data_IF_166793557368
#
_entry.id   IF_166793557368
#
_cell.length_a   1.000
_cell.length_b   1.000
_cell.length_c   1.000
_cell.angle_alpha   90.00
_cell.angle_beta   90.00
_cell.angle_gamma   90.00
#
_symmetry.space_group_name_H-M   'P 1'
#
loop_
_entity.id
_entity.type
_entity.pdbx_description
1 polymer ?
#
# COMPACT_ATOMS: atom_id res chain seq x y z
N UNK A 1 59.49 5.26 19.77
CA UNK A 1 59.65 6.51 18.71
C UNK A 1 59.15 6.11 17.37
N UNK A 2 58.06 6.78 16.72
CA UNK A 2 57.46 7.45 17.15
C UNK A 2 55.94 7.56 17.44
N UNK A 3 55.10 8.39 18.42
CA UNK A 3 53.63 8.60 17.96
C UNK A 3 53.61 9.16 16.98
N UNK A 4 52.58 9.27 16.34
CA UNK A 4 51.91 10.37 15.23
C UNK A 4 51.21 10.97 16.11
N UNK A 5 51.44 12.24 16.49
CA UNK A 5 50.25 13.13 17.16
C UNK A 5 50.02 14.00 16.95
N UNK A 6 49.05 13.60 15.43
CA UNK A 6 48.43 14.34 14.81
C UNK A 6 46.71 14.03 14.74
N UNK A 7 46.37 14.06 15.93
CA UNK A 7 44.67 14.25 16.01
C UNK A 7 44.25 12.81 16.79
N UNK A 8 43.89 13.51 17.95
CA UNK A 8 43.59 11.93 18.88
C UNK A 8 42.21 11.87 18.63
N UNK A 9 41.77 11.09 16.79
CA UNK A 9 40.89 10.71 16.34
C UNK A 9 40.74 9.33 16.43
N UNK A 10 40.18 8.62 17.81
CA UNK A 10 39.61 7.39 18.02
C UNK A 10 38.86 6.49 17.14
N UNK A 11 39.52 6.44 15.74
CA UNK A 11 38.92 5.56 14.51
C UNK A 11 38.29 4.62 15.42
N UNK A 12 37.03 4.29 15.53
CA UNK A 12 36.18 3.43 16.75
C UNK A 12 35.61 2.68 16.02
N UNK A 13 35.79 2.57 14.30
CA UNK A 13 35.06 1.77 13.51
C UNK A 13 35.65 1.08 12.38
N UNK A 14 37.23 1.02 12.74
CA UNK A 14 37.83 0.91 11.16
C UNK A 14 38.47 -0.72 10.86
N UNK A 15 37.40 -1.64 11.41
CA UNK A 15 37.47 -2.95 11.25
C UNK A 15 36.24 -3.72 11.30
N UNK A 16 34.85 -2.96 11.17
CA UNK A 16 33.34 -3.71 11.64
C UNK A 16 33.04 -4.24 10.66
N UNK A 17 32.89 -5.32 9.47
CA UNK A 17 32.10 -5.95 8.66
C UNK A 17 30.97 -6.28 9.50
N UNK A 18 29.86 -5.34 9.57
CA UNK A 18 28.62 -6.08 9.53
C UNK A 18 27.53 -5.86 8.43
N UNK A 19 26.97 -7.13 8.25
CA UNK A 19 25.90 -7.31 7.53
C UNK A 19 24.62 -5.92 7.53
N UNK A 20 24.74 -5.07 8.42
CA UNK A 20 23.14 -4.33 8.97
C UNK A 20 24.09 -3.17 9.60
N UNK A 21 23.49 -2.12 9.32
CA UNK A 21 23.81 -1.00 9.93
C UNK A 21 22.74 -0.27 10.52
N UNK A 22 23.17 0.55 11.79
CA UNK A 22 21.82 1.17 12.51
C UNK A 22 22.48 2.54 12.24
N UNK A 23 21.34 3.53 11.89
CA UNK A 23 22.00 4.62 12.06
C UNK A 23 22.13 5.24 13.72
N UNK A 24 23.29 6.13 13.46
CA UNK A 24 23.16 6.84 14.31
C UNK A 24 23.48 6.32 16.10
N UNK A 25 24.32 5.65 15.90
CA UNK A 25 24.68 5.10 17.48
C UNK A 25 26.23 5.55 18.29
N UNK A 26 27.02 6.76 16.95
CA UNK A 26 28.21 7.07 17.65
C UNK A 26 28.32 7.87 19.53
N UNK A 27 29.16 7.76 19.82
CA UNK A 27 29.24 8.03 21.27
C UNK A 27 29.27 9.49 21.06
N UNK A 28 28.50 9.80 20.97
CA UNK A 28 28.13 11.30 20.94
C UNK A 28 26.86 11.84 21.95
N UNK A 29 27.34 12.46 23.08
CA UNK A 29 26.36 12.08 24.13
C UNK A 29 24.54 12.95 23.58
N UNK A 30 24.40 13.99 22.76
CA UNK A 30 23.53 15.07 22.53
C UNK A 30 22.86 14.45 20.96
N UNK A 31 23.85 14.85 20.67
CA UNK A 31 23.24 14.47 18.67
C UNK A 31 23.27 13.63 18.39
N UNK A 32 23.41 12.32 18.62
CA UNK A 32 22.85 11.35 18.51
C UNK A 32 21.79 10.60 19.23
N UNK A 33 21.14 11.28 20.13
CA UNK A 33 19.87 10.74 20.80
C UNK A 33 19.17 11.93 20.42
N UNK A 34 19.61 12.94 19.95
CA UNK A 34 18.06 14.48 19.79
C UNK A 34 17.46 14.00 18.65
N UNK A 35 18.63 13.61 17.68
CA UNK A 35 18.61 13.13 16.26
C UNK A 35 17.28 11.98 16.10
N UNK A 36 17.45 10.82 16.95
CA UNK A 36 16.68 9.73 16.82
C UNK A 36 15.66 9.80 17.63
N UNK A 37 15.81 10.49 18.69
CA UNK A 37 14.23 11.71 19.37
C UNK A 37 13.70 12.03 18.16
N UNK A 38 14.26 13.09 17.43
CA UNK A 38 13.28 13.92 16.37
C UNK A 38 12.51 12.57 15.06
N UNK A 39 13.28 11.58 14.91
CA UNK A 39 12.85 10.51 14.13
C UNK A 39 11.47 9.68 14.83
N UNK A 40 11.52 9.45 15.75
CA UNK A 40 10.16 9.12 17.16
C UNK A 40 8.55 9.79 16.76
N UNK A 41 8.27 9.19 16.02
CA UNK A 41 6.78 9.58 15.75
C UNK A 41 6.78 10.20 14.55
N UNK A 42 8.13 10.78 13.60
CA UNK A 42 7.97 11.15 12.45
C UNK A 42 8.08 9.82 11.29
N UNK A 43 9.02 9.05 11.61
CA UNK A 43 9.24 7.52 11.05
C UNK A 43 8.43 6.66 11.87
N UNK A 44 7.70 5.84 10.80
CA UNK A 44 7.06 4.49 11.41
C UNK A 44 7.46 3.13 11.67
N UNK A 45 7.75 2.32 12.74
CA UNK A 45 8.33 1.16 12.11
C UNK A 45 8.21 0.31 11.62
N UNK A 46 8.72 -0.32 10.65
CA UNK A 46 8.61 -1.20 9.46
C UNK A 46 10.27 -1.27 8.41
N UNK A 47 9.58 -1.68 7.03
CA UNK A 47 10.65 -2.15 6.22
C UNK A 47 10.29 -0.99 4.80
N UNK A 48 11.13 -0.36 4.47
CA UNK A 48 10.67 0.80 3.62
C UNK A 48 11.66 -0.05 1.91
N UNK A 49 12.32 -0.31 2.18
CA UNK A 49 12.90 -1.57 0.83
C UNK A 49 13.44 -2.79 1.24
N UNK A 50 13.82 -3.40 0.15
CA UNK A 50 15.36 -4.48 0.85
C UNK A 50 14.40 -5.55 1.80
N UNK A 51 15.38 -6.25 2.69
CA UNK A 51 15.17 -7.29 3.90
C UNK A 51 14.08 -8.03 3.62
N UNK A 52 14.32 -8.70 2.14
CA UNK A 52 13.43 -9.89 1.63
C UNK A 52 13.81 -10.99 2.19
N UNK A 53 13.08 -11.73 2.85
CA UNK A 53 12.95 -13.51 3.02
C UNK A 53 13.40 -14.46 2.13
N UNK A 54 14.25 -15.21 1.57
CA UNK A 54 14.26 -15.57 0.44
C UNK A 54 15.06 -17.18 0.94
N UNK A 55 14.43 -18.71 0.20
CA UNK A 55 15.02 -19.90 0.85
C UNK A 55 16.94 -19.60 1.03
N UNK A 56 17.08 -20.34 2.37
CA UNK A 56 18.35 -20.37 2.25
C UNK A 56 19.02 -21.82 2.10
N UNK A 57 20.34 -21.70 2.15
CA UNK A 57 20.87 -23.29 2.19
C UNK A 57 20.43 -24.40 3.16
N UNK A 58 19.60 -25.51 2.94
CA UNK A 58 18.50 -26.58 3.77
C UNK A 58 18.20 -25.71 4.90
N UNK A 59 17.98 -25.76 6.42
CA UNK A 59 17.33 -25.11 7.05
C UNK A 59 17.99 -23.55 7.27
N UNK A 60 17.80 -22.94 6.50
CA UNK A 60 18.07 -21.30 6.58
C UNK A 60 17.32 -20.75 5.52
N UNK A 61 16.81 -19.24 6.22
CA UNK A 61 16.66 -18.19 5.28
C UNK A 61 17.58 -17.23 5.33
N UNK A 62 17.90 -16.87 3.64
CA UNK A 62 18.20 -15.78 3.69
C UNK A 62 18.01 -14.68 3.50
N UNK A 63 17.83 -13.67 3.84
CA UNK A 63 17.94 -12.06 3.96
C UNK A 63 18.26 -11.50 2.88
N UNK A 64 17.51 -11.02 2.15
CA UNK A 64 18.57 -10.28 0.66
C UNK A 64 17.73 -8.96 0.44
N UNK A 65 18.52 -7.79 0.32
CA UNK A 65 17.85 -6.46 -0.51
C UNK A 65 18.38 -6.67 -2.35
N UNK A 66 19.00 -7.58 -2.73
CA UNK A 66 19.78 -7.68 -3.91
C UNK A 66 18.24 -7.30 -4.77
N UNK A 67 17.36 -7.68 -4.73
CA UNK A 67 16.25 -7.38 -6.00
C UNK A 67 15.20 -5.69 -5.74
N UNK A 68 15.98 -5.19 -4.89
CA UNK A 68 15.19 -4.00 -4.35
C UNK A 68 16.33 -2.85 -4.76
N UNK A 69 16.00 -1.57 -5.65
CA UNK A 69 16.21 -0.52 -5.76
C UNK A 69 17.10 0.10 -4.47
N UNK A 70 18.39 -0.05 -4.04
CA UNK A 70 19.22 0.30 -3.73
C UNK A 70 19.17 -1.12 -1.93
N UNK A 71 20.50 -0.63 -0.99
CA UNK A 71 20.08 -1.08 0.03
C UNK A 71 19.29 -1.27 0.60
N UNK A 72 18.74 -2.47 1.72
CA UNK A 72 17.48 -2.57 2.33
C UNK A 72 17.39 -1.67 3.66
N UNK A 73 16.47 -1.09 3.30
CA UNK A 73 15.63 -0.12 4.74
C UNK A 73 15.08 -0.27 5.72
N UNK A 74 14.79 0.01 6.84
CA UNK A 74 14.11 -0.56 7.46
C UNK A 74 14.06 0.78 8.72
N UNK A 75 13.03 0.51 9.72
CA UNK A 75 13.03 1.60 10.94
C UNK A 75 12.58 0.64 12.00
N UNK A 76 13.21 0.60 13.44
CA UNK A 76 12.38 0.08 14.28
C UNK A 76 12.77 0.61 15.44
N UNK A 77 11.16 0.84 16.13
CA UNK A 77 11.46 1.58 17.45
C UNK A 77 12.14 0.95 18.47
N UNK A 78 12.62 1.89 19.81
CA UNK A 78 13.53 1.39 20.27
C UNK A 78 13.22 2.42 21.23
N UNK A 79 12.21 1.65 22.43
CA UNK A 79 11.59 2.92 23.95
C UNK A 79 11.32 4.35 23.28
N UNK A 80 12.14 5.42 23.61
CA UNK A 80 11.76 6.48 23.26
C UNK A 80 12.50 7.37 21.87
N UNK A 81 13.11 6.37 21.06
CA UNK A 81 13.87 6.76 19.91
C UNK A 81 13.39 5.89 18.90
N UNK A 82 14.04 6.50 17.38
CA UNK A 82 13.50 5.70 16.38
C UNK A 82 14.91 5.34 15.73
N UNK A 83 15.35 4.13 15.58
CA UNK A 83 16.74 3.69 15.09
C UNK A 83 16.16 3.25 13.37
N UNK A 84 16.70 3.43 12.23
CA UNK A 84 16.97 3.18 10.84
C UNK A 84 17.88 2.44 11.20
N UNK A 85 17.75 1.37 10.41
CA UNK A 85 18.47 0.17 10.14
C UNK A 85 18.47 -0.21 8.78
N UNK A 86 20.06 -0.21 7.88
CA UNK A 86 20.32 -0.75 6.43
C UNK A 86 20.87 -1.75 6.33
N UNK A 87 20.50 -2.17 5.48
CA UNK A 87 20.80 -3.80 5.11
C UNK A 87 22.24 -3.79 4.14
N UNK A 88 23.45 -3.98 4.79
CA UNK A 88 25.28 -3.94 3.80
C UNK A 88 25.14 -5.01 2.81
N UNK A 89 24.52 -6.45 3.78
CA UNK A 89 24.78 -8.01 2.80
C UNK A 89 23.96 -8.65 3.64
N UNK A 90 23.86 -9.57 2.49
CA UNK A 90 22.74 -10.96 3.42
C UNK A 90 23.13 -11.60 4.16
N UNK A 91 21.98 -11.64 5.03
CA UNK A 91 22.16 -11.84 6.25
C UNK A 91 21.31 -13.64 6.70
N UNK A 92 22.15 -14.86 6.85
CA UNK A 92 21.17 -15.94 6.48
C UNK A 92 20.92 -16.47 8.31
N UNK A 93 20.27 -16.69 8.69
CA UNK A 93 19.48 -17.07 9.49
C UNK A 93 18.81 -18.07 9.87
N UNK A 94 19.64 -19.08 10.71
CA UNK A 94 18.97 -20.71 11.05
C UNK A 94 17.87 -20.89 11.23
N UNK A 95 17.19 -22.07 10.73
CA UNK A 95 15.45 -22.08 11.83
C UNK A 95 15.05 -23.53 11.87
N UNK A 96 14.21 -23.97 12.97
CA UNK A 96 14.09 -24.80 13.73
C UNK A 96 13.37 -25.97 12.61
N UNK A 97 13.62 -27.13 12.23
CA UNK A 97 12.28 -28.12 11.74
C UNK A 97 11.03 -28.41 12.91
N UNK A 98 9.88 -28.94 12.07
CA UNK A 98 8.81 -28.80 13.12
C UNK A 98 8.02 -27.64 13.93
N UNK A 99 9.03 -26.43 14.02
CA UNK A 99 8.19 -25.02 14.73
C UNK A 99 8.04 -23.71 13.40
N UNK A 100 7.31 -23.24 14.15
CA UNK A 100 7.29 -21.68 13.64
C UNK A 100 8.34 -20.88 14.14
N UNK A 101 8.95 -20.43 13.12
CA UNK A 101 10.43 -20.01 13.37
C UNK A 101 10.00 -18.13 13.05
N UNK A 102 9.95 -17.19 13.86
CA UNK A 102 9.55 -15.67 13.43
C UNK A 102 11.00 -15.13 13.32
N UNK A 103 11.17 -14.84 12.42
CA UNK A 103 12.53 -14.29 12.12
C UNK A 103 12.05 -12.85 12.21
N UNK A 104 13.04 -11.93 13.05
CA UNK A 104 12.77 -10.52 13.65
C UNK A 104 14.14 -9.71 13.04
N UNK A 105 13.74 -8.47 12.70
CA UNK A 105 15.09 -7.42 12.43
C UNK A 105 14.54 -6.57 14.35
N UNK A 106 16.10 -7.23 15.05
CA UNK A 106 16.19 -6.34 16.25
C UNK A 106 17.13 -4.70 16.28
N UNK A 107 16.75 -3.57 16.97
CA UNK A 107 17.60 -2.66 16.64
C UNK A 107 17.94 -2.70 18.25
N UNK A 108 19.09 -2.36 18.73
CA UNK A 108 18.92 -1.52 19.86
C UNK A 108 20.40 -0.51 20.05
N UNK A 109 19.67 0.39 20.99
CA UNK A 109 19.79 2.03 21.25
C UNK A 109 20.17 1.96 22.84
N UNK A 110 21.01 2.49 23.62
CA UNK A 110 20.62 2.91 24.91
C UNK A 110 21.95 4.35 24.78
N UNK A 111 21.39 5.05 25.76
CA UNK A 111 22.36 6.30 25.69
C UNK A 111 23.44 6.04 26.48
N UNK A 112 24.55 6.18 26.14
CA UNK A 112 26.14 5.95 26.69
C UNK A 112 26.88 4.05 26.49
N UNK A 113 25.93 3.85 25.67
CA UNK A 113 25.99 2.19 25.90
C UNK A 113 27.00 2.53 24.46
N UNK A 114 28.25 1.58 24.65
CA UNK A 114 28.74 1.06 23.04
C UNK A 114 27.85 0.29 22.33
N UNK A 115 27.57 0.04 20.61
CA UNK A 115 27.04 -1.40 20.62
C UNK A 115 28.68 -1.89 19.42
N UNK A 116 28.26 -3.18 18.89
CA UNK A 116 29.27 -3.62 18.13
C UNK A 116 29.41 -2.55 16.73
N UNK A 117 28.38 -1.75 16.27
CA UNK A 117 29.11 -0.97 15.08
C UNK A 117 29.85 0.05 15.62
N UNK A 118 29.94 0.50 17.02
CA UNK A 118 30.90 1.38 17.70
C UNK A 118 31.99 0.50 18.35
N UNK A 119 31.88 -0.54 18.68
CA UNK A 119 33.02 -1.03 19.80
C UNK A 119 33.01 -2.76 19.10
N UNK A 120 33.48 -3.55 18.40
CA UNK A 120 33.32 -4.98 18.32
C UNK A 120 33.89 -5.94 19.32
N UNK A 121 33.81 -5.21 20.39
CA UNK A 121 34.22 -6.10 21.46
C UNK A 121 32.89 -6.11 22.29
N UNK A 122 31.55 -5.24 22.26
CA UNK A 122 30.20 -5.07 22.86
C UNK A 122 29.51 -5.97 22.68
N UNK A 123 29.16 -6.27 23.77
CA UNK A 123 28.24 -7.71 23.87
C UNK A 123 26.65 -6.80 23.24
N UNK A 124 26.82 -5.62 23.25
CA UNK A 124 25.50 -5.08 22.67
C UNK A 124 25.10 -5.14 21.01
N UNK A 125 24.66 -5.76 20.56
CA UNK A 125 24.59 -5.67 18.99
C UNK A 125 23.70 -4.60 18.35
N UNK A 126 23.85 -3.40 17.43
CA UNK A 126 23.50 -2.70 16.83
C UNK A 126 22.55 -2.60 16.23
N UNK A 127 22.38 -3.85 15.28
CA UNK A 127 21.45 -4.48 14.93
C UNK A 127 21.12 -6.12 14.68
N UNK A 128 20.66 -6.63 14.46
CA UNK A 128 20.91 -8.19 14.35
C UNK A 128 19.33 -8.93 13.24
N UNK A 129 19.51 -9.57 12.76
CA UNK A 129 18.35 -10.72 12.12
C UNK A 129 18.87 -12.28 12.88
N UNK A 130 17.78 -12.43 13.56
CA UNK A 130 17.53 -14.42 14.28
C UNK A 130 16.38 -14.97 14.09
N UNK A 131 16.42 -15.49 14.18
CA UNK A 131 15.51 -16.43 14.51
C UNK A 131 14.84 -16.85 15.95
N UNK A 132 13.24 -16.55 15.94
CA UNK A 132 12.66 -17.05 17.42
C UNK A 132 11.57 -18.06 17.03
N UNK A 133 11.17 -18.73 17.96
CA UNK A 133 10.04 -19.83 18.52
C UNK A 133 9.27 -19.31 19.86
N UNK A 134 9.39 -18.40 20.30
CA UNK A 134 8.11 -17.54 21.01
C UNK A 134 7.18 -16.89 20.22
N UNK A 135 6.39 -16.66 20.32
CA UNK A 135 5.32 -15.60 19.86
C UNK A 135 5.01 -14.40 20.13
N UNK A 136 5.81 -13.85 21.20
CA UNK A 136 6.16 -12.43 21.66
C UNK A 136 7.26 -11.52 20.36
N UNK A 137 6.96 -10.29 20.09
CA UNK A 137 7.74 -9.70 19.44
C UNK A 137 8.34 -8.89 20.99
N UNK A 138 9.45 -8.57 20.48
CA UNK A 138 10.13 -7.47 21.36
C UNK A 138 9.79 -5.86 21.14
N UNK A 139 9.79 -4.91 21.85
CA UNK A 139 9.45 -3.61 21.85
C UNK A 139 10.69 -3.07 20.80
N UNK A 140 12.30 -3.56 20.80
CA UNK A 140 12.93 -2.83 19.83
C UNK A 140 13.24 -3.76 18.62
N UNK A 141 12.26 -4.64 18.58
CA UNK A 141 12.00 -5.40 17.26
C UNK A 141 10.62 -5.38 16.18
N UNK A 142 10.95 -5.45 14.86
CA UNK A 142 9.96 -6.26 14.17
C UNK A 142 9.93 -7.25 13.31
N UNK A 143 8.60 -7.99 13.08
CA UNK A 143 8.60 -9.47 12.64
C UNK A 143 9.18 -8.95 10.90
N UNK A 144 9.79 -9.97 10.34
CA UNK A 144 10.27 -10.29 8.91
C UNK A 144 9.10 -10.80 8.34
N UNK A 145 9.60 -11.92 8.99
CA UNK A 145 8.04 -13.00 8.25
C UNK A 145 8.39 -14.02 9.55
N UNK A 146 7.34 -14.95 9.22
CA UNK A 146 7.05 -16.75 9.72
C UNK A 146 7.83 -17.80 8.78
N UNK A 147 8.54 -18.50 9.30
CA UNK A 147 9.26 -19.82 8.46
C UNK A 147 8.15 -20.80 8.86
N UNK A 148 7.46 -21.84 8.41
CA UNK A 148 6.37 -22.88 9.17
C UNK A 148 7.50 -24.08 8.64
N UNK A 149 8.05 -24.26 9.51
CA UNK A 149 8.83 -25.16 9.09
C UNK A 149 7.99 -26.99 9.26
N UNK A 150 8.11 -28.05 8.62
CA UNK A 150 7.61 -29.38 8.93
C UNK A 150 8.35 -29.80 9.75
N UNK A 151 8.03 -30.97 10.29
CA UNK A 151 8.80 -31.79 10.84
C UNK A 151 9.40 -32.91 10.10
N UNK A 152 11.00 -32.73 10.16
CA UNK A 152 11.63 -33.82 9.05
C UNK A 152 12.03 -33.08 7.94
N UNK A 153 11.72 -32.06 7.73
CA UNK A 153 12.19 -30.86 6.86
C UNK A 153 13.47 -30.68 6.75
N UNK A 154 14.01 -30.59 5.52
CA UNK A 154 15.71 -30.83 5.56
C UNK A 154 16.15 -29.45 4.84
N UNK A 155 15.12 -28.63 3.94
CA UNK A 155 15.58 -27.11 3.72
C UNK A 155 14.15 -26.70 4.01
N UNK A 156 14.26 -25.31 3.82
CA UNK A 156 13.03 -24.02 3.47
C UNK A 156 13.02 -24.59 2.21
N UNK A 157 11.80 -23.81 1.82
CA UNK A 157 10.79 -23.58 0.50
C UNK A 157 10.50 -22.48 0.74
N UNK A 158 9.98 -21.60 -0.28
CA UNK A 158 9.04 -20.26 -0.80
C UNK A 158 7.90 -20.52 0.14
N UNK A 159 6.85 -21.68 -0.27
CA UNK A 159 5.62 -21.98 0.64
C UNK A 159 5.74 -21.76 2.05
N UNK A 160 7.39 -22.21 3.16
CA UNK A 160 7.24 -22.49 4.11
C UNK A 160 7.34 -20.62 4.61
N UNK A 161 8.04 -19.52 3.83
CA UNK A 161 7.82 -18.02 4.38
C UNK A 161 6.65 -17.83 3.87
N UNK A 162 6.06 -17.02 5.61
CA UNK A 162 4.98 -16.24 5.67
C UNK A 162 5.13 -15.17 5.78
N UNK A 163 4.77 -14.00 4.89
CA UNK A 163 5.22 -12.54 4.62
C UNK A 163 4.06 -11.35 5.21
N UNK A 164 3.20 -12.53 5.78
CA UNK A 164 1.53 -11.34 6.40
C UNK A 164 1.91 -10.91 7.01
N UNK A 165 2.63 -11.09 8.15
CA UNK A 165 2.90 -10.25 9.60
C UNK A 165 4.05 -9.20 9.20
N UNK A 166 5.00 -8.91 7.97
CA UNK A 166 5.89 -7.95 7.72
C UNK A 166 5.30 -6.63 7.32
N UNK A 167 5.72 -5.42 8.39
CA UNK A 167 5.32 -4.34 8.49
C UNK A 167 6.16 -3.23 7.26
N UNK A 168 5.69 -3.72 5.89
CA UNK A 168 6.25 -2.88 4.39
C UNK A 168 5.56 -1.41 4.72
N UNK A 169 6.22 -0.29 4.55
CA UNK A 169 6.22 0.87 5.09
C UNK A 169 6.60 1.48 3.38
N UNK A 170 5.49 2.16 2.22
CA UNK A 170 5.94 2.75 1.18
C UNK A 170 6.60 4.48 2.01
N UNK A 171 7.40 4.75 1.41
CA UNK A 171 8.40 5.89 0.95
C UNK A 171 7.24 7.04 0.70
N UNK A 172 6.84 7.93 1.42
CA UNK A 172 5.97 9.11 0.59
C UNK A 172 4.76 8.80 0.47
N UNK A 173 3.82 9.75 -0.19
CA UNK A 173 2.52 9.10 -0.88
C UNK A 173 2.66 8.83 -1.92
N UNK A 174 2.33 7.70 -2.30
CA UNK A 174 2.42 7.14 -3.55
C UNK A 174 0.99 7.55 -4.74
N UNK A 175 1.68 8.58 -6.00
CA UNK A 175 0.50 9.29 -6.76
C UNK A 175 -0.32 7.72 -7.67
N UNK A 176 -1.60 7.83 -7.40
CA UNK A 176 -2.30 6.96 -8.31
C UNK A 176 -3.17 7.83 -8.98
N UNK A 177 -3.46 7.10 -10.05
CA UNK A 177 -4.62 7.31 -11.38
C UNK A 177 -5.84 6.55 -10.52
N UNK A 178 -6.08 5.95 -9.80
CA UNK A 178 -7.58 5.48 -9.12
C UNK A 178 -8.72 5.96 -8.39
N UNK A 179 -9.72 5.99 -8.58
CA UNK A 179 -10.49 6.91 -8.11
C UNK A 179 -11.52 6.10 -6.93
N UNK A 180 -11.12 5.23 -6.75
CA UNK A 180 -11.95 4.39 -5.87
C UNK A 180 -10.56 3.73 -5.11
N UNK A 181 -9.94 4.32 -4.69
CA UNK A 181 -9.46 3.91 -3.46
C UNK A 181 -9.57 4.06 -2.11
N UNK A 182 -9.28 3.53 -1.33
CA UNK A 182 -9.45 4.25 0.47
C UNK A 182 -8.21 3.76 1.34
N UNK A 183 -6.74 3.83 0.72
CA UNK A 183 -5.87 3.96 1.17
C UNK A 183 -5.60 5.03 1.24
N UNK A 184 -5.08 5.04 2.66
CA UNK A 184 -4.46 7.43 2.92
C UNK A 184 -3.09 7.18 2.35
N UNK A 185 -2.41 6.39 2.03
CA UNK A 185 -1.14 6.48 1.52
C UNK A 185 -0.99 6.43 0.13
N UNK A 186 -2.09 6.86 -0.55
CA UNK A 186 -2.40 7.01 -1.73
C UNK A 186 -2.89 8.48 -2.44
N UNK A 187 -2.06 9.21 -3.18
CA UNK A 187 -2.10 10.66 -3.24
C UNK A 187 -2.86 10.90 -4.83
N UNK A 188 -4.19 10.97 -4.95
CA UNK A 188 -4.50 10.81 -6.36
C UNK A 188 -4.36 11.90 -7.25
N UNK A 189 -4.06 11.62 -8.30
CA UNK A 189 -3.47 12.72 -9.23
C UNK A 189 -3.89 13.67 -10.27
N UNK A 190 -3.72 14.51 -11.28
CA UNK A 190 -4.75 15.20 -12.21
C UNK A 190 -5.46 14.41 -12.67
N UNK A 191 -5.02 13.12 -13.11
CA UNK A 191 -5.96 12.10 -14.37
C UNK A 191 -6.80 11.43 -13.44
N UNK A 192 -6.64 11.01 -11.90
CA UNK A 192 -7.55 10.60 -11.15
C UNK A 192 -9.06 11.84 -11.24
N UNK A 193 -8.05 12.84 -10.40
CA UNK A 193 -9.31 13.45 -10.75
C UNK A 193 -9.99 14.12 -11.32
N UNK A 194 -9.05 14.06 -13.14
CA UNK A 194 -10.37 13.84 -14.58
C UNK A 194 -11.21 13.01 -14.55
N UNK A 195 -10.75 12.00 -14.18
CA UNK A 195 -11.46 10.70 -14.79
C UNK A 195 -12.39 10.84 -13.77
N UNK A 196 -12.72 10.99 -12.17
CA UNK A 196 -13.56 10.72 -11.68
C UNK A 196 -14.52 12.48 -11.72
N UNK A 197 -14.30 13.38 -12.44
CA UNK A 197 -15.08 14.36 -12.46
C UNK A 197 -15.86 14.04 -14.41
N UNK A 198 -15.03 13.47 -15.09
CA UNK A 198 -15.68 12.59 -16.27
C UNK A 198 -16.61 11.77 -16.32
N UNK A 199 -16.70 10.92 -14.99
CA UNK A 199 -17.86 9.71 -14.55
C UNK A 199 -19.03 10.74 -14.23
N UNK A 200 -18.60 11.33 -12.86
CA UNK A 200 -19.90 12.37 -12.59
C UNK A 200 -20.18 12.85 -13.83
N UNK A 201 -19.59 14.08 -14.29
CA UNK A 201 -20.19 14.51 -15.73
C UNK A 201 -21.27 13.74 -16.42
N UNK A 202 -20.71 12.90 -17.13
CA UNK A 202 -21.21 11.53 -17.76
C UNK A 202 -22.78 11.11 -17.11
N UNK A 203 -22.66 10.69 -15.71
CA UNK A 203 -24.00 10.82 -14.76
C UNK A 203 -25.09 11.50 -14.81
N UNK A 204 -24.36 13.21 -15.18
CA UNK A 204 -25.26 14.21 -14.65
C UNK A 204 -25.67 15.10 -15.62
N UNK A 205 -24.74 14.93 -17.27
CA UNK A 205 -25.44 15.38 -18.18
C UNK A 205 -26.97 14.58 -19.07
N UNK A 206 -27.41 15.04 -18.34
CA UNK A 206 -28.58 14.52 -19.05
C UNK A 206 -28.65 14.54 -20.40
N UNK A 207 -28.77 13.74 -21.22
CA UNK A 207 -28.81 13.33 -22.48
C UNK A 207 -30.31 13.44 -23.06
N UNK A 208 -30.67 14.81 -24.36
CA UNK A 208 -31.97 14.35 -25.07
C UNK A 208 -32.74 13.18 -25.19
N UNK A 209 -33.42 12.91 -25.09
CA UNK A 209 -34.24 11.42 -25.71
C UNK A 209 -34.84 11.60 -27.17
N UNK A 210 -34.47 10.76 -27.83
CA UNK A 210 -34.57 10.00 -29.01
C UNK A 210 -35.31 9.20 -29.53
N UNK A 211 -36.01 8.82 -30.40
CA UNK A 211 -36.71 7.29 -30.82
C UNK A 211 -35.82 6.50 -30.70
N UNK A 212 -34.07 6.72 -30.37
CA UNK A 212 -33.29 5.28 -30.53
C UNK A 212 -32.64 5.38 -29.47
N UNK A 213 -32.26 6.25 -28.33
CA UNK A 213 -31.79 6.96 -27.23
C UNK A 213 -32.62 7.68 -25.84
N UNK A 214 -32.52 6.79 -25.02
CA UNK A 214 -33.15 7.34 -23.72
C UNK A 214 -32.63 8.66 -23.05
N UNK A 215 -33.22 9.40 -22.96
CA UNK A 215 -33.11 10.79 -22.31
C UNK A 215 -34.25 11.54 -21.89
N UNK A 216 -33.93 12.79 -21.43
CA UNK A 216 -34.98 13.79 -20.94
C UNK A 216 -35.39 14.23 -22.25
N UNK A 217 -36.53 14.80 -22.03
CA UNK A 217 -37.63 14.94 -22.74
C UNK A 217 -38.81 16.83 -22.39
N UNK A 218 -38.94 17.35 -23.27
CA UNK A 218 -39.73 18.77 -22.64
C UNK A 218 -40.95 18.29 -23.09
N UNK A 219 -42.02 18.80 -22.11
CA UNK A 219 -43.61 18.53 -22.10
C UNK A 219 -44.47 19.25 -23.05
N UNK A 220 -45.23 19.01 -24.02
CA UNK A 220 -45.60 19.95 -25.09
C UNK A 220 -47.13 19.78 -24.60
N UNK A 221 -48.33 20.93 -24.58
CA UNK A 221 -49.95 20.69 -24.31
C UNK A 221 -50.14 20.71 -25.81
N UNK A 222 -49.23 21.32 -26.91
CA UNK A 222 -50.40 21.60 -28.43
C UNK A 222 -50.57 20.41 -28.87
N UNK A 223 -51.26 20.59 -29.46
CA UNK A 223 -52.44 19.41 -30.54
C UNK A 223 -51.98 19.12 -31.94
N UNK A 224 -51.22 20.15 -32.11
CA UNK A 224 -50.92 20.15 -33.87
C UNK A 224 -49.21 20.16 -33.56
N UNK A 225 -48.39 19.96 -33.01
CA UNK A 225 -47.12 19.63 -33.25
C UNK A 225 -46.64 18.83 -34.12
N UNK A 226 -45.69 19.52 -34.45
CA UNK A 226 -44.63 17.87 -35.35
C UNK A 226 -43.43 17.77 -34.97
N UNK A 227 -43.02 18.35 -33.69
CA UNK A 227 -42.07 18.45 -32.69
C UNK A 227 -41.96 16.84 -32.41
N UNK A 228 -40.36 16.21 -33.03
CA UNK A 228 -40.11 14.07 -32.47
C UNK A 228 -39.23 14.67 -31.38
N UNK A 229 -39.37 15.82 -30.72
CA UNK A 229 -37.67 15.86 -28.82
C UNK A 229 -38.93 16.49 -28.18
N UNK A 230 -40.15 16.72 -28.48
CA UNK A 230 -41.17 16.81 -27.45
C UNK A 230 -41.73 15.97 -27.11
N UNK A 231 -42.20 15.73 -25.63
CA UNK A 231 -43.73 14.78 -25.88
C UNK A 231 -44.45 15.14 -24.83
N UNK A 232 -46.14 14.44 -25.68
CA UNK A 232 -47.06 15.03 -25.47
C UNK A 232 -47.60 14.83 -24.05
N UNK A 233 -48.15 15.91 -23.39
CA UNK A 233 -49.11 15.88 -22.13
C UNK A 233 -49.63 14.77 -22.22
N UNK A 234 -51.23 14.54 -21.48
CA UNK A 234 -52.24 13.99 -21.10
C UNK A 234 -53.18 14.96 -21.62
N UNK A 235 -52.65 16.29 -21.43
CA UNK A 235 -53.91 17.56 -21.69
C UNK A 235 -53.61 17.67 -23.38
N UNK A 236 -52.65 17.17 -24.15
CA UNK A 236 -52.77 17.54 -25.68
C UNK A 236 -53.37 16.14 -25.95
N UNK A 237 -53.09 15.11 -25.94
CA UNK A 237 -53.85 13.66 -25.99
C UNK A 237 -55.51 13.63 -25.47
N UNK A 238 -55.79 14.22 -24.56
CA UNK A 238 -57.29 13.89 -24.56
C UNK A 238 -57.81 15.32 -25.01
N UNK A 239 -57.29 16.82 -25.72
CA UNK A 239 -58.15 17.68 -26.33
C UNK A 239 -58.06 17.45 -28.13
N UNK A 240 -56.92 16.47 -28.53
CA UNK A 240 -56.87 15.73 -29.55
C UNK A 240 -57.87 14.62 -29.90
N UNK A 241 -57.80 13.75 -28.82
CA UNK A 241 -59.38 12.79 -28.51
C UNK A 241 -60.50 13.48 -28.94
N UNK A 242 -60.85 14.38 -27.98
CA UNK A 242 -62.01 14.86 -28.34
C UNK A 242 -62.53 15.78 -29.40
N UNK A 243 -61.66 16.55 -30.19
CA UNK A 243 -61.98 17.19 -31.19
C UNK A 243 -61.75 15.99 -32.47
N UNK A 244 -61.55 14.61 -32.29
CA UNK A 244 -61.63 13.37 -33.31
C UNK A 244 -62.37 12.81 -33.34
N UNK A 245 -63.34 12.86 -31.81
CA UNK A 245 -64.66 11.77 -31.33
C UNK A 245 -65.89 13.27 -32.23
N UNK A 246 -65.18 14.33 -31.99
CA UNK A 246 -66.75 15.03 -32.02
C UNK A 246 -66.40 15.51 -33.56
N UNK A 247 -65.65 14.84 -34.30
CA UNK A 247 -65.88 15.25 -36.31
C UNK A 247 -66.03 13.62 -36.74
N UNK A 248 -65.81 12.46 -36.07
CA UNK A 248 -65.64 11.00 -36.86
C UNK A 248 -67.25 11.14 -37.03
N UNK A 249 -68.30 11.00 -38.32
CA UNK A 249 -69.30 10.72 -38.39
C UNK A 249 -70.19 9.21 -37.87
N UNK A 250 -71.28 9.48 -37.16
CA UNK A 250 -71.72 7.99 -36.75
C UNK A 250 -71.74 6.58 -37.43
N UNK A 251 -71.66 7.07 -38.42
CA UNK A 251 -70.89 5.62 -39.58
C UNK A 251 -70.37 5.43 -40.38
N UNK A 252 -68.92 4.83 -39.70
CA UNK A 252 -67.97 4.65 -40.22
C UNK A 252 -67.80 3.10 -40.65
N UNK A 253 -68.41 2.20 -41.45
CA UNK A 253 -68.29 0.79 -42.02
C UNK A 253 -66.45 0.90 -42.06
N UNK A 254 -65.80 -0.02 -40.46
CA UNK A 254 -64.41 -0.52 -40.74
C UNK A 254 -64.21 -1.42 -42.08
N UNK A 255 -63.70 -1.14 -43.12
CA UNK A 255 -62.67 -1.77 -43.90
C UNK A 255 -62.40 -3.17 -43.25
N UNK A 256 -63.03 -3.89 -42.63
CA UNK A 256 -62.69 -5.75 -42.08
C UNK A 256 -63.42 -6.10 -41.49
N UNK A 257 -64.27 -6.75 -42.42
CA UNK A 257 -65.30 -8.26 -42.18
C UNK A 257 -65.84 -8.69 -43.72
N UNK A 258 -64.94 -9.42 -44.13
CA UNK A 258 -65.60 -9.61 -45.60
C UNK A 258 -66.39 -10.95 -44.97
N UNK A 259 -68.04 -11.20 -45.01
CA UNK A 259 -68.36 -12.50 -44.94
C UNK A 259 -68.20 -13.05 -46.11
N UNK A 260 -67.57 -14.85 -46.11
CA UNK A 260 -67.48 -15.26 -46.91
C UNK A 260 -68.74 -16.13 -46.97
N UNK A 261 -69.66 -16.07 -48.53
CA UNK A 261 -70.72 -17.03 -48.35
C UNK A 261 -69.43 -17.78 -49.39
#
# INVERSE_FOLDING_TARGET
MGADKTNNIMTLSSGVSQSLLADVQYFELYSSLALNRKLKNIVLPGFYCGFEPVPGTGLSVRITSENSEGKGAASVDVNNVQISVQQIEDVTVSVKAGATNIIVLEANFEHGVKTTQVDSASSVSAARIYARTDNTIGQNQIELCRVIVPSGATAVTKEMIVLKYRVNRAVGVEFSNEISSTEERKAATPKAVKAAYDLANGKYTAQDATTTQKGIVQLSSDTNSTSETLAATPKAVKAAYDLAAGKAPSNHTSHGIRSLV
#
